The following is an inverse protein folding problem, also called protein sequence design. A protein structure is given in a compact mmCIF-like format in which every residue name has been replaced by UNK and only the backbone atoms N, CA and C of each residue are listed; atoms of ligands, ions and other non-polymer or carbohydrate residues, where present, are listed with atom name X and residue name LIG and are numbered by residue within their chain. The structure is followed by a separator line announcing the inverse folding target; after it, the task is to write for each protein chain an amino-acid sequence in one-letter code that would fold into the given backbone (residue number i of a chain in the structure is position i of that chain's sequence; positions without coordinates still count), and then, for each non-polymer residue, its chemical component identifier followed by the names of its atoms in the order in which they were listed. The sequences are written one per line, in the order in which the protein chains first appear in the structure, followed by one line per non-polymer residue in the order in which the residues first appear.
data_IF_209722961606
#
_entry.id   IF_209722961606
#
_cell.length_a   1.000
_cell.length_b   1.000
_cell.length_c   1.000
_cell.angle_alpha   90.00
_cell.angle_beta   90.00
_cell.angle_gamma   90.00
#
_symmetry.space_group_name_H-M   'P 1'
#
loop_
_entity.id
_entity.type
_entity.pdbx_description
1 polymer ?
#
# COMPACT_ATOMS: atom_id res chain seq x y z
N UNK A 1 -10.41 -1.64 -13.69
CA UNK A 1 -8.98 -0.67 -12.97
C UNK A 1 -9.87 0.11 -11.93
N UNK A 2 -9.43 0.31 -10.76
CA UNK A 2 -10.17 1.06 -9.39
C UNK A 2 -9.14 1.76 -8.56
N UNK A 3 -8.64 2.84 -8.14
CA UNK A 3 -8.29 3.52 -7.51
C UNK A 3 -8.72 4.09 -6.17
N UNK A 4 -8.03 4.62 -4.57
CA UNK A 4 -8.29 5.12 -3.48
C UNK A 4 -7.67 5.79 -3.37
N UNK A 5 -7.82 7.06 -2.99
CA UNK A 5 -6.52 7.65 -1.99
C UNK A 5 -6.46 7.45 -0.80
N UNK A 6 -5.76 7.40 -0.18
CA UNK A 6 -4.92 6.66 1.67
C UNK A 6 -4.17 7.69 2.21
N UNK A 7 -4.49 7.98 3.65
CA UNK A 7 -3.32 8.71 4.05
C UNK A 7 -2.56 7.45 4.86
N UNK A 8 -1.62 7.86 4.97
CA UNK A 8 -1.19 6.79 6.13
C UNK A 8 -1.25 7.91 7.29
N UNK A 9 -1.86 6.73 8.10
CA UNK A 9 -2.11 7.42 9.67
C UNK A 9 -0.88 6.66 10.93
N UNK A 10 -0.05 5.79 10.36
CA UNK A 10 0.26 4.69 11.49
C UNK A 10 2.11 5.58 11.80
N UNK A 11 2.37 5.54 12.78
CA UNK A 11 3.33 6.40 12.98
C UNK A 11 4.58 5.89 12.70
N UNK A 12 4.80 4.81 12.34
CA UNK A 12 5.83 4.75 11.43
C UNK A 12 6.36 4.75 9.52
N UNK A 13 4.98 4.76 9.26
CA UNK A 13 4.83 4.88 7.75
C UNK A 13 4.95 3.73 7.48
N UNK A 14 5.50 3.53 5.91
CA UNK A 14 5.74 2.50 4.88
C UNK A 14 7.58 2.24 4.99
N UNK A 15 8.21 1.91 6.42
CA UNK A 15 9.47 1.74 6.39
C UNK A 15 9.57 -0.15 6.05
N UNK A 16 10.76 -0.30 6.35
CA UNK A 16 11.04 -2.07 6.22
C UNK A 16 10.42 -2.61 6.84
N UNK A 17 9.66 -2.90 7.85
CA UNK A 17 8.63 -3.85 8.69
C UNK A 17 7.22 -3.75 8.29
N UNK A 18 6.98 -2.51 8.50
CA UNK A 18 5.40 -1.96 8.12
C UNK A 18 5.32 -2.28 6.07
N UNK A 19 6.25 -2.06 5.66
CA UNK A 19 5.95 -2.18 4.30
C UNK A 19 5.91 -3.87 3.75
N UNK A 20 7.09 -4.41 4.54
CA UNK A 20 6.98 -6.29 4.31
C UNK A 20 5.46 -6.83 4.56
N UNK A 21 4.64 -6.06 5.69
CA UNK A 21 3.68 -6.60 6.20
C UNK A 21 2.37 -6.39 4.51
N UNK A 22 2.83 -4.95 3.79
CA UNK A 22 1.80 -4.33 3.12
C UNK A 22 2.31 -5.08 2.30
N UNK A 23 3.18 -5.73 1.44
CA UNK A 23 3.65 -6.07 0.17
C UNK A 23 3.28 -7.82 0.65
N UNK A 24 3.33 -8.12 1.60
CA UNK A 24 3.04 -9.69 2.03
C UNK A 24 1.39 -9.75 1.66
N UNK A 25 0.49 -8.56 1.99
CA UNK A 25 -1.32 -8.47 1.56
C UNK A 25 -1.36 -8.01 0.34
N UNK A 26 -0.55 -7.44 -0.06
CA UNK A 26 -0.33 -7.11 -1.85
C UNK A 26 -0.59 -8.43 -3.08
N UNK A 27 0.36 -9.42 -2.14
CA UNK A 27 0.87 -10.56 -3.14
C UNK A 27 -0.51 -11.46 -2.77
N UNK A 28 -1.36 -11.64 -1.63
CA UNK A 28 -2.54 -12.17 -1.34
C UNK A 28 -3.17 -12.11 -2.68
N UNK A 29 -3.47 -10.60 -3.38
CA UNK A 29 -4.68 -10.33 -4.24
C UNK A 29 -3.93 -11.35 -5.79
N UNK A 30 -5.25 -11.60 -6.85
CA UNK A 30 -4.43 -11.59 -8.22
C UNK A 30 -4.41 -10.92 -8.62
N UNK A 31 -5.07 -9.58 -8.09
CA UNK A 31 -5.20 -8.27 -9.36
C UNK A 31 -3.91 -7.82 -9.37
N UNK A 32 -3.16 -6.87 -10.23
CA UNK A 32 -1.65 -6.37 -10.32
C UNK A 32 -2.21 -4.71 -9.53
N UNK A 33 -1.42 -4.37 -8.66
CA UNK A 33 -1.40 -3.11 -7.35
C UNK A 33 -0.65 -2.36 -7.75
N UNK A 34 -0.81 -1.07 -7.25
CA UNK A 34 0.18 0.01 -7.76
C UNK A 34 0.10 0.79 -6.70
N UNK A 35 1.18 1.34 -6.10
CA UNK A 35 1.17 2.71 -4.92
C UNK A 35 1.58 3.81 -6.02
N UNK A 36 0.79 5.02 -5.94
CA UNK A 36 1.49 6.46 -6.71
C UNK A 36 1.14 7.27 -5.55
N UNK A 37 2.62 8.01 -5.59
CA UNK A 37 2.60 9.48 -4.94
C UNK A 37 3.46 10.31 -5.58
N UNK A 38 3.24 11.56 -5.98
CA UNK A 38 3.82 12.52 -6.54
C UNK A 38 4.19 12.17 -8.16
N UNK A 39 2.62 11.54 -8.50
CA UNK A 39 3.48 11.04 -10.09
C UNK A 39 4.55 10.22 -10.17
N UNK A 40 5.03 9.65 -8.86
CA UNK A 40 5.89 8.29 -9.30
C UNK A 40 4.76 7.29 -8.52
N UNK A 41 5.07 6.08 -9.41
CA UNK A 41 4.06 4.82 -9.59
C UNK A 41 4.96 3.59 -9.43
N UNK A 42 4.54 2.45 -8.43
CA UNK A 42 5.46 1.49 -8.29
C UNK A 42 4.38 0.61 -7.93
N UNK A 43 5.36 -0.40 -8.15
CA UNK A 43 4.21 -1.95 -7.94
C UNK A 43 4.40 -1.86 -6.69
N UNK A 44 3.02 -2.15 -5.89
CA UNK A 44 2.74 -2.71 -4.87
C UNK A 44 3.63 -3.68 -3.96
N UNK A 45 3.32 -4.88 -5.27
CA UNK A 45 4.08 -6.12 -4.68
C UNK A 45 5.42 -5.90 -4.78
N UNK A 46 6.46 -5.11 -5.00
CA UNK A 46 7.63 -4.66 -4.77
C UNK A 46 8.36 -4.33 -3.39
N UNK A 47 9.01 -4.91 -2.83
CA UNK A 47 9.40 -4.25 -1.64
C UNK A 47 10.42 -2.91 -2.33
N UNK A 48 10.96 -3.24 -2.61
CA UNK A 48 12.23 -2.25 -3.09
C UNK A 48 11.32 -0.85 -3.87
N UNK A 49 10.67 -1.22 -4.46
CA UNK A 49 9.40 0.00 -5.35
C UNK A 49 8.56 0.64 -3.78
N UNK A 50 8.30 -0.08 -3.23
CA UNK A 50 7.39 0.68 -2.15
C UNK A 50 8.56 1.54 -0.88
N UNK A 51 9.37 0.83 -0.59
CA UNK A 51 10.59 1.51 0.07
C UNK A 51 11.07 2.60 -0.19
N UNK A 52 11.40 2.34 -1.56
CA UNK A 52 11.50 3.68 -2.91
C UNK A 52 11.13 4.97 -2.81
N UNK A 53 9.78 5.33 -2.42
CA UNK A 53 8.60 6.14 -2.19
C UNK A 53 9.06 7.20 -0.97
N UNK A 54 9.48 6.32 0.47
CA UNK A 54 9.78 7.15 0.88
C UNK A 54 8.50 7.71 2.08
N UNK A 55 7.46 6.83 1.93
CA UNK A 55 6.60 7.40 2.85
C UNK A 55 6.23 7.04 4.24
N UNK A 56 5.88 8.20 4.37
CA UNK A 56 5.97 8.72 6.21
C UNK A 56 4.24 9.01 6.53
N UNK A 57 4.15 9.04 7.63
CA UNK A 57 2.89 9.71 8.33
C UNK A 57 2.59 10.63 8.02
N UNK A 58 0.97 11.41 7.28
CA UNK A 58 0.65 11.95 6.53
C UNK A 58 0.73 11.93 5.37
N UNK A 59 1.13 11.62 4.32
CA UNK A 59 1.62 11.18 3.00
C UNK A 59 0.39 10.77 2.63
N UNK A 60 -0.07 10.98 1.72
CA UNK A 60 -1.36 10.87 0.56
C UNK A 60 -0.89 9.73 -0.64
N UNK A 61 -1.07 8.42 -0.42
CA UNK A 61 -0.62 7.73 -1.48
C UNK A 61 -1.99 7.45 -2.43
N UNK A 62 -1.97 7.10 -3.62
CA UNK A 62 -2.89 6.30 -4.47
C UNK A 62 -3.05 5.14 -4.33
N UNK A 63 -3.90 4.09 -3.80
CA UNK A 63 -3.55 2.56 -4.19
C UNK A 63 -4.80 2.64 -5.64
N UNK A 64 -3.80 1.74 -6.76
CA UNK A 64 -4.34 1.26 -7.97
C UNK A 64 -4.50 -0.04 -8.08
N UNK A 65 -5.61 -0.55 -8.71
CA UNK A 65 -5.40 -2.22 -8.48
C UNK A 65 -6.45 -2.60 -9.80
N UNK A 66 -6.01 -3.19 -10.32
CA UNK A 66 -6.23 -3.86 -11.74
C UNK A 66 -6.87 -5.15 -11.88
N UNK A 67 -7.87 -6.40 -12.31
CA UNK A 67 -8.15 -7.68 -12.22
C UNK A 67 -9.45 -8.11 -11.34
N UNK A 68 -9.84 -9.39 -11.19
CA UNK A 68 -10.81 -9.72 -10.83
C UNK A 68 -11.33 -9.41 -9.02
N UNK A 69 -10.03 -9.01 -8.57
CA UNK A 69 -10.47 -9.23 -6.92
C UNK A 69 -9.72 -7.75 -6.64
N UNK A 70 -10.28 -6.77 -7.56
CA UNK A 70 -9.50 -5.37 -7.35
C UNK A 70 -10.16 -4.76 -6.35
N UNK A 71 -11.32 -4.62 -5.98
CA UNK A 71 -12.23 -3.81 -5.07
C UNK A 71 -11.38 -4.62 -3.76
N UNK A 72 -11.63 -5.97 -3.44
CA UNK A 72 -10.94 -6.47 -2.50
C UNK A 72 -9.41 -6.43 -2.11
N UNK A 73 -8.71 -6.45 -2.78
CA UNK A 73 -7.60 -5.94 -3.10
C UNK A 73 -7.21 -4.15 -2.14
N UNK A 74 -7.95 -3.38 -2.70
CA UNK A 74 -7.79 -1.52 -2.41
C UNK A 74 -8.33 -1.57 -0.55
N UNK A 75 -9.60 -2.75 -0.84
CA UNK A 75 -9.85 -2.52 0.47
C UNK A 75 -9.47 -3.42 1.54
N UNK A 76 -8.55 -4.18 1.31
CA UNK A 76 -8.14 -4.74 2.11
C UNK A 76 -6.57 -4.32 2.26
N UNK A 77 -6.25 -3.56 1.58
CA UNK A 77 -4.75 -2.84 1.89
C UNK A 77 -5.49 -1.43 2.38
N UNK A 78 -6.05 -1.04 2.13
CA UNK A 78 -6.38 0.21 3.22
C UNK A 78 -6.59 0.01 4.59
N UNK A 79 -7.35 -1.16 4.41
CA UNK A 79 -7.52 -1.41 6.08
C UNK A 79 -6.23 -1.69 6.85
N UNK A 80 -5.44 -2.22 6.61
CA UNK A 80 -4.31 -2.50 6.93
C UNK A 80 -3.52 -1.41 7.19
N UNK A 81 -3.68 -0.63 6.40
CA UNK A 81 -3.02 1.04 6.46
C UNK A 81 -3.67 1.42 7.56
N UNK A 82 -4.72 1.62 7.63
CA UNK A 82 -5.16 2.54 8.25
C UNK A 82 -5.59 1.55 10.21
N UNK A 83 -5.61 1.10 10.46
CA UNK A 83 -5.95 -0.38 11.60
C UNK A 83 -4.74 -1.01 11.92
N UNK A 84 -4.43 -1.42 10.67
CA UNK A 84 -2.80 -3.25 11.17
C UNK A 84 -1.67 -2.74 10.89
N UNK A 85 -0.86 -1.75 10.26
CA UNK A 85 0.38 -1.60 10.56
C UNK A 85 0.98 -1.11 11.68
N UNK A 86 0.41 -0.56 13.00
CA UNK A 86 0.73 0.09 14.00
C UNK A 86 0.95 -1.22 14.94
N UNK A 87 0.30 -2.42 14.44
CA UNK A 87 0.48 -3.07 15.83
C UNK A 87 1.88 -4.63 14.93
N UNK A 88 2.48 -4.13 13.97
CA UNK A 88 3.04 -4.59 13.05
C UNK A 88 4.75 -4.38 13.58
N UNK A 89 4.76 -3.40 14.60
CA UNK A 89 6.42 -2.90 15.14
C UNK A 89 7.10 -4.68 15.96
#
# INVERSE_FOLDING_TARGET
MVKKDVTITNNIGLHARPATFFIQKANTYSSSVWVEKEERRVNAKSLLGVLSMGIIKGTVVTLIADGEDEKEALDGLEELITTGLDHCE
#
